data_IF_181594221109
#
_entry.id   IF_181594221109
#
_cell.length_a   1.000
_cell.length_b   1.000
_cell.length_c   1.000
_cell.angle_alpha   90.00
_cell.angle_beta   90.00
_cell.angle_gamma   90.00
#
_symmetry.space_group_name_H-M   'P 1'
#
loop_
_entity.id
_entity.type
_entity.pdbx_description
1 polymer ?
#
# COMPACT_ATOMS: atom_id res chain seq x y z
N UNK A 1 2.19 8.25 -1.63
CA UNK A 1 1.39 7.75 -1.75
C UNK A 1 1.34 5.74 -1.32
N UNK A 2 2.26 5.30 -2.25
CA UNK A 2 2.40 3.96 -2.55
C UNK A 2 3.61 3.22 -1.06
N UNK A 3 4.49 4.35 -0.56
CA UNK A 3 4.76 3.84 1.09
C UNK A 3 3.84 3.44 1.89
N UNK A 4 3.02 4.56 2.53
CA UNK A 4 1.58 4.35 2.77
C UNK A 4 0.99 3.08 3.50
N UNK A 5 0.45 2.37 1.50
CA UNK A 5 -0.29 1.57 1.12
C UNK A 5 0.75 0.13 1.77
N UNK A 6 1.84 0.29 1.94
CA UNK A 6 3.18 -0.96 2.43
C UNK A 6 2.91 -0.76 3.83
N UNK A 7 2.58 0.53 4.46
CA UNK A 7 2.65 0.48 6.19
C UNK A 7 0.95 -0.48 6.31
N UNK A 8 -0.12 0.26 5.75
CA UNK A 8 -1.16 -0.26 5.89
C UNK A 8 -1.00 -1.84 5.63
N UNK A 9 -0.54 -2.70 4.38
CA UNK A 9 -0.14 -3.45 4.16
C UNK A 9 0.10 -4.47 5.92
N UNK A 10 1.16 -4.13 6.00
CA UNK A 10 2.01 -4.62 7.31
C UNK A 10 0.68 -4.41 8.60
N UNK A 11 0.73 -3.66 8.48
CA UNK A 11 -0.25 -3.01 10.11
C UNK A 11 -1.17 -3.88 9.81
N UNK A 12 -1.93 -4.24 8.64
CA UNK A 12 -3.31 -5.04 8.76
C UNK A 12 -2.92 -6.67 8.49
N UNK A 13 -1.76 -7.02 8.20
CA UNK A 13 -1.17 -8.27 7.49
C UNK A 13 -1.97 -8.65 6.17
N UNK A 14 -2.22 -7.72 5.18
CA UNK A 14 -3.25 -7.98 3.60
C UNK A 14 -2.69 -8.18 2.65
N UNK A 15 -2.78 -9.07 1.90
CA UNK A 15 -2.14 -8.87 0.29
C UNK A 15 -2.36 -7.80 -0.32
N UNK A 16 -1.83 -8.11 -1.81
CA UNK A 16 -1.91 -6.64 -2.49
C UNK A 16 -3.14 -6.58 -2.91
N UNK A 17 -3.60 -8.09 -3.32
CA UNK A 17 -5.59 -7.41 -3.93
C UNK A 17 -6.53 -7.11 -2.82
N UNK A 18 -6.02 -7.82 -1.87
CA UNK A 18 -7.18 -7.54 -0.84
C UNK A 18 -6.65 -5.79 -0.19
N UNK A 19 -5.82 -5.68 -0.20
CA UNK A 19 -5.21 -3.91 -0.20
C UNK A 19 -6.01 -3.24 -0.88
N UNK A 20 -5.91 -3.32 -2.29
CA UNK A 20 -6.70 -2.65 -3.52
C UNK A 20 -8.07 -2.99 -2.73
N UNK A 21 -8.98 -3.96 -2.69
CA UNK A 21 -10.08 -3.90 -2.21
C UNK A 21 -10.49 -3.19 -0.37
N UNK A 22 -9.50 -3.11 0.61
CA UNK A 22 -10.07 -2.50 1.43
C UNK A 22 -9.45 -0.74 1.58
N UNK A 23 -8.60 -0.47 0.66
CA UNK A 23 -8.43 0.78 0.26
C UNK A 23 -9.88 1.72 -0.09
N UNK A 24 -10.34 0.85 -1.64
CA UNK A 24 -11.97 1.32 -1.99
C UNK A 24 -13.03 0.89 -1.02
N UNK A 25 -13.22 0.37 -0.31
CA UNK A 25 -14.45 0.18 1.23
C UNK A 25 -14.43 0.40 2.01
N UNK A 26 -12.93 0.78 2.90
CA UNK A 26 -12.67 1.33 4.03
C UNK A 26 -12.57 3.20 4.01
N UNK A 27 -13.15 3.99 4.26
CA UNK A 27 -12.76 5.25 4.70
C UNK A 27 -11.96 5.89 5.29
N UNK A 28 -11.27 5.24 6.82
CA UNK A 28 -10.46 5.15 7.16
C UNK A 28 -9.24 4.78 6.64
N UNK A 29 -8.98 4.43 5.90
CA UNK A 29 -7.67 3.71 4.72
C UNK A 29 -7.56 5.10 3.58
N UNK A 30 -8.69 5.37 3.20
CA UNK A 30 -9.33 6.53 2.48
C UNK A 30 -8.48 7.39 2.77
N UNK A 31 -8.76 8.07 4.18
CA UNK A 31 -8.63 9.33 4.82
C UNK A 31 -6.89 9.43 5.41
N UNK A 32 -6.22 8.59 5.33
CA UNK A 32 -5.35 8.22 6.03
C UNK A 32 -3.90 8.17 4.76
N UNK A 33 -4.48 7.79 3.51
CA UNK A 33 -3.56 8.06 2.12
C UNK A 33 -4.02 9.54 1.32
N UNK A 34 -5.32 9.95 1.74
CA UNK A 34 -5.29 11.31 1.48
C UNK A 34 -6.15 11.05 0.30
N UNK A 35 -6.90 10.00 0.07
CA UNK A 35 -7.63 10.15 -1.36
C UNK A 35 -9.07 10.21 -0.90
N UNK A 36 -10.04 10.61 -1.54
CA UNK A 36 -11.49 11.41 -1.78
C UNK A 36 -12.13 9.93 -3.25
N UNK A 37 -13.30 10.04 -2.35
CA UNK A 37 -14.17 9.20 -3.11
C UNK A 37 -13.86 8.54 -4.61
N UNK A 38 -13.64 9.84 -5.31
CA UNK A 38 -13.33 9.90 -6.67
C UNK A 38 -11.92 9.48 -7.35
N UNK A 39 -11.10 9.42 -6.09
CA UNK A 39 -9.95 9.32 -6.84
C UNK A 39 -9.55 7.90 -6.97
N UNK A 40 -8.73 7.84 -7.83
CA UNK A 40 -7.98 5.97 -8.63
C UNK A 40 -7.26 5.40 -7.69
N UNK A 41 -7.43 4.71 -6.40
CA UNK A 41 -7.21 3.55 -6.02
C UNK A 41 -6.08 2.51 -7.22
N UNK A 42 -4.49 2.98 -6.30
CA UNK A 42 -3.51 1.99 -7.09
C UNK A 42 -3.94 0.42 -6.95
N UNK A 43 -4.26 -0.44 -8.36
CA UNK A 43 -4.34 -1.90 -8.24
C UNK A 43 -3.22 -2.36 -7.55
N UNK A 44 -3.76 -3.80 -7.09
CA UNK A 44 -2.74 -4.80 -6.84
C UNK A 44 -1.40 -5.20 -7.74
N UNK A 45 -1.35 -5.13 -9.29
CA UNK A 45 -0.30 -5.15 -9.75
C UNK A 45 0.63 -3.84 -9.68
N UNK A 46 0.23 -2.54 -9.53
CA UNK A 46 0.98 -0.95 -9.32
C UNK A 46 1.23 -1.48 -7.65
N UNK A 47 0.71 -1.88 -6.84
CA UNK A 47 1.32 -2.18 -5.37
C UNK A 47 2.55 -3.04 -5.82
N UNK A 48 2.30 -4.36 -6.54
CA UNK A 48 3.15 -5.62 -6.67
C UNK A 48 4.69 -5.04 -7.59
N UNK A 49 4.40 -4.36 -8.59
CA UNK A 49 5.25 -3.42 -9.02
C UNK A 49 6.22 -2.34 -8.13
N UNK A 50 5.40 -1.61 -7.15
CA UNK A 50 6.38 -0.55 -6.10
C UNK A 50 7.61 -1.38 -5.01
N UNK A 51 6.86 -2.71 -5.12
CA UNK A 51 7.49 -3.41 -4.19
C UNK A 51 8.54 -4.22 -4.72
N UNK A 52 8.61 -4.56 -6.08
CA UNK A 52 9.71 -5.11 -6.74
C UNK A 52 10.79 -4.04 -6.32
N UNK A 53 10.17 -2.70 -7.07
CA UNK A 53 11.35 -1.57 -7.47
C UNK A 53 12.02 -1.53 -6.02
N UNK A 54 11.34 -1.46 -4.53
CA UNK A 54 11.90 -1.35 -3.48
C UNK A 54 13.49 -2.35 -3.10
N UNK A 55 12.70 -3.82 -3.43
CA UNK A 55 13.98 -4.82 -3.09
C UNK A 55 15.09 -4.63 -4.51
N UNK A 56 14.87 -4.60 -5.55
CA UNK A 56 16.12 -3.69 -6.48
C UNK A 56 16.38 -2.94 -5.83
N UNK A 57 15.92 -1.84 -5.25
CA UNK A 57 16.91 -0.79 -4.91
C UNK A 57 17.64 -1.02 -3.49
N UNK A 58 17.58 -2.22 -2.99
CA UNK A 58 17.94 -2.35 -1.84
C UNK A 58 17.29 -2.18 -0.35
N UNK A 59 16.08 -1.23 -0.76
CA UNK A 59 15.69 -0.82 0.78
C UNK A 59 14.78 -1.32 1.06
N UNK A 60 14.04 -2.56 0.74
CA UNK A 60 12.78 -3.40 1.55
C UNK A 60 13.82 -3.55 2.59
N UNK A 61 14.48 -3.85 2.72
CA UNK A 61 15.27 -4.63 4.37
C UNK A 61 14.93 -3.72 5.79
N UNK A 62 15.11 -2.11 5.02
CA UNK A 62 14.98 -0.95 5.94
C UNK A 62 14.11 -0.97 6.06
N UNK A 63 12.88 -0.58 5.41
CA UNK A 63 11.22 -0.23 5.34
C UNK A 63 10.56 -1.09 6.32
N UNK A 64 11.04 -2.41 6.58
CA UNK A 64 10.69 -3.88 7.09
C UNK A 64 10.91 -3.46 8.33
N UNK A 65 12.39 -3.11 9.18
CA UNK A 65 12.54 -2.60 10.62
C UNK A 65 12.31 -1.16 10.48
N UNK A 66 11.58 -0.54 10.21
CA UNK A 66 10.96 0.51 10.30
C UNK A 66 9.26 0.90 11.23
N UNK A 67 8.74 -0.43 10.74
CA UNK A 67 7.63 -1.23 11.61
C UNK A 67 7.69 -1.97 12.10
#
# INVERSE_FOLDING_TARGET
MMFKIIILQKLYNISDDQTEYQINDRLSFMRFLGLELKDKVPDAKTIWLFKEKLIEARVEARVSKII
#
